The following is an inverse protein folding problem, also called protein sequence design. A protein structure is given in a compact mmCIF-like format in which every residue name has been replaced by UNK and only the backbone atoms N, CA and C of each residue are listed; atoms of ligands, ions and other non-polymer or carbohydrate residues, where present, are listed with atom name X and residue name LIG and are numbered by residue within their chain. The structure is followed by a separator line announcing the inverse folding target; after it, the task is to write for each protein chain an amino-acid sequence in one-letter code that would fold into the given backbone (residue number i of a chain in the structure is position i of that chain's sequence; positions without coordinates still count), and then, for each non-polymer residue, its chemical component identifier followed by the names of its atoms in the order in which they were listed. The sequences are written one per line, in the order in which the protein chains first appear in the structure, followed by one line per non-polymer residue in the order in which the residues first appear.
data_IF_233217829146
#
_entry.id   IF_233217829146
#
_cell.length_a   1.000
_cell.length_b   1.000
_cell.length_c   1.000
_cell.angle_alpha   90.00
_cell.angle_beta   90.00
_cell.angle_gamma   90.00
#
_symmetry.space_group_name_H-M   'P 1'
#
loop_
_entity.id
_entity.type
_entity.pdbx_description
1 polymer ?
#
# COMPACT_ATOMS: atom_id res chain seq x y z
N UNK A 1 -2.86 -13.03 13.18
CA UNK A 1 -3.99 -12.47 12.41
C UNK A 1 -5.02 -11.26 13.25
N UNK A 2 -5.09 -10.53 12.75
CA UNK A 2 -6.10 -9.53 13.87
C UNK A 2 -7.46 -9.43 12.57
N UNK A 3 -8.18 -10.05 12.78
CA UNK A 3 -9.88 -10.15 11.71
C UNK A 3 -10.13 -8.35 12.28
N UNK A 4 -10.54 -7.90 10.93
CA UNK A 4 -10.98 -6.53 10.97
C UNK A 4 -12.15 -6.62 10.91
N UNK A 5 -13.43 -7.24 11.91
CA UNK A 5 -14.83 -7.04 11.96
C UNK A 5 -15.01 -5.62 12.55
N UNK A 6 -16.06 -5.04 11.61
CA UNK A 6 -16.68 -3.87 12.49
C UNK A 6 -16.76 -2.53 11.07
N UNK A 7 -16.42 -1.56 11.34
CA UNK A 7 -16.95 -0.32 10.59
C UNK A 7 -15.41 0.24 10.58
N UNK A 8 -14.62 0.80 9.34
CA UNK A 8 -13.54 1.61 9.31
C UNK A 8 -13.85 3.04 8.55
N UNK A 9 -14.11 3.75 9.53
CA UNK A 9 -13.67 4.93 9.33
C UNK A 9 -13.14 6.06 9.15
N UNK A 10 -12.42 6.16 7.13
CA UNK A 10 -12.16 7.23 7.03
C UNK A 10 -12.00 8.79 7.09
N UNK A 11 -11.69 9.20 8.58
CA UNK A 11 -11.94 10.78 8.46
C UNK A 11 -10.45 11.48 8.14
N UNK A 12 -10.56 12.77 7.16
CA UNK A 12 -9.80 12.85 6.50
C UNK A 12 -8.88 14.35 7.48
N UNK A 13 -9.41 14.81 8.85
CA UNK A 13 -9.05 16.04 9.71
C UNK A 13 -7.65 15.53 10.14
N UNK A 14 -7.95 14.42 10.83
CA UNK A 14 -6.68 14.02 11.70
C UNK A 14 -5.54 13.23 11.10
N UNK A 15 -5.99 12.72 10.06
CA UNK A 15 -4.62 11.35 9.63
C UNK A 15 -5.16 9.97 10.19
N UNK A 16 -5.86 9.91 10.82
CA UNK A 16 -6.45 8.61 11.16
C UNK A 16 -7.32 7.68 10.56
N UNK A 17 -7.43 6.56 10.53
CA UNK A 17 -8.85 5.81 10.78
C UNK A 17 -9.35 5.41 11.74
N UNK A 18 -11.02 5.84 12.11
CA UNK A 18 -11.54 5.30 13.42
C UNK A 18 -12.08 3.81 13.25
N UNK A 19 -11.58 2.81 14.48
CA UNK A 19 -12.77 1.29 13.70
C UNK A 19 -13.50 1.44 15.04
N UNK A 20 -14.60 1.35 14.73
CA UNK A 20 -16.49 1.00 15.56
C UNK A 20 -16.49 -0.62 15.19
N UNK A 21 -16.37 -0.69 16.71
CA UNK A 21 -17.04 -2.40 16.57
C UNK A 21 -17.97 -2.12 17.95
N UNK A 22 -19.49 -2.29 17.51
CA UNK A 22 -20.39 -1.95 18.59
C UNK A 22 -20.12 0.01 18.78
N UNK A 23 -20.25 0.02 20.32
CA UNK A 23 -19.99 1.65 21.32
C UNK A 23 -18.82 1.74 20.69
N UNK A 24 -17.76 0.65 20.79
CA UNK A 24 -16.25 0.97 21.16
C UNK A 24 -16.05 1.89 20.23
N UNK A 25 -15.08 2.70 19.49
CA UNK A 25 -14.22 3.06 19.38
C UNK A 25 -12.87 3.65 19.27
N UNK A 26 -11.71 2.58 18.29
CA UNK A 26 -10.28 2.84 18.44
C UNK A 26 -10.03 3.47 17.45
N UNK A 27 -8.79 4.44 17.72
CA UNK A 27 -8.32 5.54 16.47
C UNK A 27 -6.99 4.49 16.40
N UNK A 28 -7.05 4.21 14.80
CA UNK A 28 -5.86 3.56 13.97
C UNK A 28 -5.21 4.35 12.94
N UNK A 29 -3.73 4.45 13.33
CA UNK A 29 -2.88 4.88 12.17
C UNK A 29 -3.71 5.12 10.38
N UNK A 30 -3.45 6.02 9.69
CA UNK A 30 -4.32 5.86 8.24
C UNK A 30 -3.37 4.99 7.14
N UNK A 31 -3.88 3.39 7.08
CA UNK A 31 -3.08 2.73 5.89
C UNK A 31 -2.84 3.12 4.91
N UNK A 32 -3.42 4.55 4.49
CA UNK A 32 -2.57 5.03 3.17
C UNK A 32 -1.04 6.31 3.65
N UNK A 33 -1.20 6.57 4.41
CA UNK A 33 -0.04 7.03 4.90
C UNK A 33 0.96 6.32 5.42
N UNK A 34 0.68 4.86 5.25
CA UNK A 34 1.87 4.03 5.57
C UNK A 34 2.33 3.23 4.62
N UNK A 35 1.57 2.81 3.57
CA UNK A 35 1.67 2.49 2.21
C UNK A 35 2.38 3.81 1.35
N UNK A 36 2.12 4.99 1.55
CA UNK A 36 2.91 5.81 0.96
C UNK A 36 4.32 5.97 1.74
N UNK A 37 4.37 5.97 2.83
CA UNK A 37 5.94 6.07 3.45
C UNK A 37 6.40 4.84 3.27
N UNK A 38 5.77 3.49 3.02
CA UNK A 38 6.63 2.61 2.45
C UNK A 38 6.79 2.47 1.29
N UNK A 39 6.16 2.90 0.46
CA UNK A 39 6.03 3.08 -1.14
C UNK A 39 8.08 3.97 -1.45
N UNK A 40 7.54 5.66 -0.44
CA UNK A 40 8.83 6.34 -0.37
C UNK A 40 10.68 5.32 -0.14
N UNK A 41 10.16 4.51 1.05
CA UNK A 41 11.31 4.09 1.53
C UNK A 41 11.73 2.90 0.45
N UNK A 42 11.04 2.10 -0.41
CA UNK A 42 10.86 0.87 -1.41
C UNK A 42 11.87 2.05 -2.33
N UNK A 43 11.18 2.81 -2.78
CA UNK A 43 11.99 3.90 -4.26
C UNK A 43 13.57 4.19 -3.73
N UNK A 44 13.90 4.42 -2.70
CA UNK A 44 14.94 5.15 -1.80
C UNK A 44 15.75 4.31 -1.96
N UNK A 45 15.72 2.88 -1.53
CA UNK A 45 16.22 1.22 -1.25
C UNK A 45 16.40 1.00 -3.05
N UNK A 46 15.74 0.55 -3.46
CA UNK A 46 15.78 0.70 -4.71
C UNK A 46 16.69 1.76 -5.77
N UNK A 47 16.99 2.95 -5.51
CA UNK A 47 17.70 3.76 -6.04
C UNK A 47 19.44 3.52 -5.51
N UNK A 48 19.46 3.66 -4.27
CA UNK A 48 20.73 3.26 -3.76
C UNK A 48 21.30 1.86 -3.94
N UNK A 49 20.29 0.88 -4.13
CA UNK A 49 21.30 -0.58 -4.88
C UNK A 49 21.15 -0.38 -6.87
N UNK A 50 21.31 1.13 -7.29
CA UNK A 50 21.80 1.33 -8.35
C UNK A 50 20.60 1.23 -9.80
N UNK A 51 19.17 0.71 -9.10
CA UNK A 51 18.01 0.26 -10.20
C UNK A 51 17.64 1.45 -10.55
N UNK A 52 17.22 1.82 -11.89
CA UNK A 52 16.22 2.84 -12.22
C UNK A 52 14.88 3.14 -11.66
N UNK A 53 14.55 4.19 -11.83
CA UNK A 53 13.11 4.22 -10.96
C UNK A 53 12.20 3.66 -11.46
N UNK A 54 10.89 2.81 -10.84
CA UNK A 54 10.52 2.00 -11.34
C UNK A 54 8.87 2.51 -10.68
N UNK A 55 8.08 2.21 -11.34
CA UNK A 55 6.37 2.49 -11.21
C UNK A 55 6.06 1.86 -9.64
N UNK A 56 5.93 2.17 -8.72
CA UNK A 56 5.20 0.85 -7.24
C UNK A 56 3.67 1.91 -6.98
N UNK A 57 2.98 1.05 -7.53
CA UNK A 57 1.87 0.86 -7.05
C UNK A 57 1.39 1.10 -5.58
N UNK A 58 0.93 1.61 -4.43
CA UNK A 58 0.82 1.24 -3.65
C UNK A 58 -0.51 1.69 -3.12
N UNK A 59 -1.57 0.43 -2.44
CA UNK A 59 -2.91 0.43 -2.35
C UNK A 59 -3.40 -0.79 -1.19
N UNK A 60 -4.30 0.07 -0.26
CA UNK A 60 -4.33 -0.85 0.96
C UNK A 60 -5.84 -1.91 0.74
N UNK A 61 -5.54 -3.24 0.42
CA UNK A 61 -6.53 -3.92 0.73
C UNK A 61 -7.40 -4.67 1.52
N UNK A 62 -8.50 -4.66 2.06
CA UNK A 62 -9.29 -4.71 3.36
C UNK A 62 -9.77 -6.94 3.18
N UNK A 63 -9.05 -7.48 3.33
CA UNK A 63 -9.46 -8.68 3.56
C UNK A 63 -10.66 -9.31 4.27
N UNK A 64 -11.32 -8.50 5.23
CA UNK A 64 -12.02 -9.13 5.76
C UNK A 64 -13.61 -8.37 4.82
N UNK A 65 -14.38 -9.44 4.57
CA UNK A 65 -15.25 -9.64 3.60
C UNK A 65 -16.59 -8.25 4.78
N UNK A 66 -16.48 -8.88 5.90
CA UNK A 66 -17.51 -8.09 6.63
C UNK A 66 -17.08 -6.98 7.32
N UNK A 67 -15.53 -6.26 6.77
CA UNK A 67 -15.51 -4.47 6.95
C UNK A 67 -16.25 -3.94 5.99
N UNK A 68 -17.13 -3.06 6.72
CA UNK A 68 -17.61 -1.59 6.15
C UNK A 68 -16.66 -0.69 6.06
N UNK A 69 -16.24 -0.47 4.59
CA UNK A 69 -15.13 0.88 4.66
C UNK A 69 -16.05 2.56 4.32
N UNK A 70 -16.38 3.40 5.36
CA UNK A 70 -16.77 4.93 5.44
C UNK A 70 -15.84 6.00 4.63
N UNK A 71 -15.88 6.23 3.74
CA UNK A 71 -15.32 7.64 3.61
C UNK A 71 -16.21 8.81 3.73
N UNK A 72 -15.82 9.04 4.79
CA UNK A 72 -16.62 9.89 5.14
C UNK A 72 -16.46 11.71 4.81
N UNK A 73 -15.48 11.73 4.61
CA UNK A 73 -15.00 12.93 3.95
C UNK A 73 -14.79 12.82 2.33
N UNK A 74 -15.70 11.78 1.60
CA UNK A 74 -15.69 11.60 0.21
C UNK A 74 -13.67 11.52 -0.21
N UNK A 75 -13.03 11.13 0.27
CA UNK A 75 -12.03 11.68 -0.38
C UNK A 75 -11.34 10.61 -1.40
N UNK A 76 -10.86 11.20 -2.36
CA UNK A 76 -10.90 10.46 -3.76
C UNK A 76 -9.55 9.44 -3.57
N UNK A 77 -8.81 9.76 -2.88
CA UNK A 77 -7.31 8.78 -2.16
C UNK A 77 -7.99 7.61 -2.02
N UNK A 78 -8.96 7.70 -0.89
CA UNK A 78 -9.67 6.59 -0.50
C UNK A 78 -9.90 5.69 -1.58
N UNK A 79 -11.02 6.23 -2.24
CA UNK A 79 -11.99 5.65 -3.18
C UNK A 79 -11.19 4.83 -4.07
N UNK A 80 -9.42 5.25 -4.74
CA UNK A 80 -9.05 4.83 -5.55
C UNK A 80 -8.05 3.50 -5.04
N UNK A 81 -7.66 4.11 -3.86
CA UNK A 81 -6.75 3.36 -3.44
C UNK A 81 -6.86 2.38 -2.16
N UNK A 82 -8.26 2.09 -1.52
CA UNK A 82 -8.89 1.36 -0.57
C UNK A 82 -9.50 0.71 -1.09
N UNK A 83 -9.64 -0.39 -1.17
CA UNK A 83 -10.81 -1.16 -2.01
C UNK A 83 -10.62 -3.00 -1.40
N UNK A 84 -11.68 -3.44 -1.14
CA UNK A 84 -12.07 -4.49 -0.56
C UNK A 84 -11.26 -6.20 -1.23
N UNK A 85 -10.58 -7.26 -0.84
CA UNK A 85 -9.83 -8.39 -1.11
C UNK A 85 -11.12 -8.55 -2.33
N UNK A 86 -12.09 -8.65 -2.54
CA UNK A 86 -12.69 -9.13 -3.38
C UNK A 86 -12.88 -8.53 -4.98
N UNK A 87 -12.30 -7.03 -5.11
CA UNK A 87 -11.94 -6.09 -5.85
C UNK A 87 -10.98 -6.23 -6.10
N UNK A 88 -9.77 -7.08 -5.96
CA UNK A 88 -8.12 -7.18 -5.96
C UNK A 88 -7.97 -7.46 -7.61
N UNK A 89 -8.50 -8.67 -8.15
CA UNK A 89 -8.03 -8.82 -9.12
C UNK A 89 -8.56 -7.59 -10.64
N UNK A 90 -9.61 -7.34 -10.16
CA UNK A 90 -10.05 -5.92 -11.12
C UNK A 90 -9.33 -5.16 -11.05
N UNK A 91 -8.61 -4.46 -9.72
CA UNK A 91 -7.96 -3.37 -9.75
C UNK A 91 -6.30 -4.21 -9.91
N UNK A 92 -5.74 -4.93 -9.89
CA UNK A 92 -4.59 -5.49 -10.44
C UNK A 92 -4.58 -5.59 -12.06
N UNK A 93 -5.77 -5.70 -12.73
CA UNK A 93 -5.91 -6.01 -14.31
C UNK A 93 -5.64 -4.26 -15.11
N UNK A 94 -6.30 -3.64 -14.20
CA UNK A 94 -6.47 -1.87 -14.71
C UNK A 94 -4.91 -1.51 -14.48
N UNK A 95 -4.06 -2.06 -13.23
CA UNK A 95 -2.91 -1.43 -12.78
C UNK A 95 -2.15 -2.07 -13.90
N UNK A 96 -2.11 -3.42 -14.12
CA UNK A 96 -1.10 -4.15 -15.29
C UNK A 96 -1.36 -2.76 -17.02
N UNK A 97 -2.69 -3.10 -17.69
CA UNK A 97 -2.77 -2.59 -18.42
C UNK A 97 -2.55 -0.72 -18.56
N UNK A 98 -2.39 0.02 -17.58
CA UNK A 98 -1.84 0.79 -17.43
C UNK A 98 -0.50 1.20 -17.71
N UNK A 99 0.42 -0.06 -17.06
CA UNK A 99 1.99 -0.19 -17.10
C UNK A 99 2.19 -0.78 -18.32
N UNK A 100 1.55 -1.78 -18.90
CA UNK A 100 1.90 -2.51 -20.06
C UNK A 100 2.26 -1.77 -21.60
N UNK A 101 2.15 -0.22 -21.38
CA UNK A 101 2.46 0.61 -22.52
C UNK A 101 3.72 1.00 -22.09
N UNK A 102 3.99 1.55 -20.82
CA UNK A 102 5.24 2.32 -20.70
C UNK A 102 6.38 2.05 -20.15
N UNK A 103 6.73 0.90 -20.89
CA UNK A 103 8.38 0.50 -20.67
C UNK A 103 8.82 -0.93 -20.42
N UNK A 104 9.70 -1.13 -21.17
CA UNK A 104 9.85 -2.80 -20.85
C UNK A 104 10.82 -3.22 -20.18
N UNK A 105 10.41 -3.86 -19.21
CA UNK A 105 10.86 -3.89 -17.56
C UNK A 105 11.49 -4.92 -17.19
N UNK A 106 11.48 -5.99 -18.17
CA UNK A 106 12.07 -7.21 -18.52
C UNK A 106 13.60 -7.19 -17.94
N UNK A 107 14.53 -6.43 -17.88
CA UNK A 107 15.65 -6.13 -18.08
C UNK A 107 16.07 -5.56 -16.68
N UNK A 108 15.00 -5.00 -15.98
CA UNK A 108 15.11 -4.47 -14.92
C UNK A 108 14.80 -5.16 -13.42
N UNK A 109 13.79 -6.13 -13.83
CA UNK A 109 13.62 -7.27 -12.92
C UNK A 109 14.15 -8.37 -12.82
N UNK A 110 15.12 -8.38 -14.37
CA UNK A 110 16.32 -9.51 -14.05
C UNK A 110 17.69 -8.91 -13.23
N UNK A 111 17.75 -7.20 -13.40
CA UNK A 111 19.11 -6.81 -12.21
C UNK A 111 18.32 -6.88 -10.95
N UNK A 112 17.01 -6.88 -10.68
CA UNK A 112 16.44 -6.74 -9.14
C UNK A 112 16.66 -8.68 -8.61
N UNK A 113 16.34 -9.78 -9.54
CA UNK A 113 16.54 -10.70 -8.93
C UNK A 113 18.10 -11.15 -8.83
N UNK A 114 18.83 -10.43 -9.17
CA UNK A 114 20.59 -10.45 -8.95
C UNK A 114 20.75 -9.88 -7.53
N UNK A 115 20.21 -8.83 -7.40
CA UNK A 115 20.63 -7.77 -6.19
C UNK A 115 20.32 -8.44 -5.20
N UNK A 116 18.85 -9.24 -5.28
CA UNK A 116 18.29 -9.50 -4.07
C UNK A 116 18.56 -10.98 -3.45
N UNK A 117 19.42 -11.74 -4.25
CA UNK A 117 21.18 -12.49 -3.83
C UNK A 117 21.47 -12.17 -3.41
N UNK A 118 22.04 -10.93 -2.81
CA UNK A 118 23.50 -9.98 -2.76
C UNK A 118 22.99 -9.20 -1.18
N UNK A 119 21.72 -9.59 -0.41
CA UNK A 119 21.77 -8.48 0.52
C UNK A 119 22.02 -9.19 1.91
N UNK A 120 23.41 -8.66 2.09
CA UNK A 120 23.71 -8.32 3.51
C UNK A 120 22.63 -7.49 4.32
N UNK A 121 22.99 -8.14 5.72
CA UNK A 121 22.07 -7.26 6.61
C UNK A 121 22.38 -6.27 6.99
N UNK A 122 20.93 -5.04 7.10
CA UNK A 122 21.04 -3.59 6.84
C UNK A 122 22.16 -3.18 8.12
N UNK A 123 23.01 -2.73 8.06
CA UNK A 123 23.70 -1.80 9.12
C UNK A 123 22.26 -0.83 9.75
N UNK A 124 22.71 -1.31 11.11
CA UNK A 124 21.81 -0.85 12.34
C UNK A 124 22.33 0.77 12.49
N UNK A 125 21.04 1.55 12.47
CA UNK A 125 21.73 3.02 12.76
C UNK A 125 22.22 3.30 13.98
N UNK A 126 23.54 3.88 13.70
CA UNK A 126 24.44 4.22 15.04
C UNK A 126 23.66 5.43 15.50
N UNK A 127 23.82 5.11 17.41
CA UNK A 127 23.80 5.88 17.83
C UNK A 127 24.63 7.27 17.70
#
# INVERSE_FOLDING_TARGET
MQNYSGTLIFNSENGQIIRCIGDRRDGFANPLLQVGRHRKLLKRWLAACGNPPLPIEADVVIASPSTIIENQARSRRVQNHVFRAEQAPHKLRAMMEKHTRDRDYSLILQKLKNNCAKTTPIPSPTS
#
